data_IF_870031537703
#
_entry.id   IF_870031537703
#
_cell.length_a   1.000
_cell.length_b   1.000
_cell.length_c   1.000
_cell.angle_alpha   90.00
_cell.angle_beta   90.00
_cell.angle_gamma   90.00
#
_symmetry.space_group_name_H-M   'P 1'
#
loop_
_entity.id
_entity.type
_entity.pdbx_description
1 polymer ?
#
# COMPACT_ATOMS: atom_id res chain seq x y z
N UNK A 1 6.45 17.52 0.06
CA UNK A 1 5.96 17.59 1.12
C UNK A 1 7.00 17.56 2.32
N UNK A 2 8.06 17.06 2.83
CA UNK A 2 8.41 17.12 3.59
C UNK A 2 9.26 18.27 3.72
N UNK A 3 10.06 18.83 2.75
CA UNK A 3 10.01 20.55 3.20
C UNK A 3 9.24 21.14 3.58
N UNK A 4 7.90 21.29 2.91
CA UNK A 4 7.15 22.13 3.25
C UNK A 4 6.55 22.09 4.93
N UNK A 5 6.93 20.67 5.43
CA UNK A 5 6.64 20.05 6.51
C UNK A 5 7.45 20.97 7.72
N UNK A 6 9.10 20.68 7.06
CA UNK A 6 9.75 20.95 8.06
C UNK A 6 9.78 22.59 7.98
N UNK A 7 9.63 23.26 7.07
CA UNK A 7 9.30 24.63 6.63
C UNK A 7 8.21 25.44 8.13
N UNK A 8 7.03 24.48 7.86
CA UNK A 8 5.66 24.60 8.85
C UNK A 8 6.16 24.12 9.87
N UNK A 9 7.31 23.09 10.71
CA UNK A 9 7.33 23.02 12.29
C UNK A 9 8.39 23.91 13.17
N UNK A 10 9.43 24.35 11.54
CA UNK A 10 10.04 25.63 12.36
C UNK A 10 9.30 26.73 12.47
N UNK A 11 8.36 27.43 11.74
CA UNK A 11 7.42 28.62 11.95
C UNK A 11 6.89 28.26 12.88
N UNK A 12 5.92 27.26 13.01
CA UNK A 12 5.42 26.88 14.34
C UNK A 12 6.10 27.09 15.79
N UNK A 13 7.66 26.75 15.97
CA UNK A 13 8.41 26.73 16.45
C UNK A 13 8.60 28.17 17.13
N UNK A 14 8.80 28.85 16.50
CA UNK A 14 9.09 30.34 16.34
C UNK A 14 7.42 31.20 17.12
N UNK A 15 6.65 30.59 16.73
CA UNK A 15 5.29 31.02 17.15
C UNK A 15 5.06 30.52 18.36
N UNK A 16 4.82 29.21 18.84
CA UNK A 16 5.23 28.81 19.94
C UNK A 16 5.92 29.09 21.48
N UNK A 17 7.11 29.63 20.43
CA UNK A 17 8.11 30.04 21.79
C UNK A 17 7.65 31.59 22.46
N UNK A 18 7.01 32.30 20.63
CA UNK A 18 6.22 34.02 21.14
C UNK A 18 5.85 33.79 22.27
N UNK A 19 4.21 32.85 21.72
CA UNK A 19 2.96 32.59 22.74
C UNK A 19 3.42 31.65 24.07
N UNK A 20 4.49 31.46 24.16
CA UNK A 20 4.64 30.63 25.70
C UNK A 20 3.92 28.93 25.68
N UNK A 21 3.94 28.71 24.93
CA UNK A 21 3.01 27.38 24.59
C UNK A 21 4.00 26.18 25.31
N UNK A 22 3.74 25.13 25.64
CA UNK A 22 4.30 24.24 26.00
C UNK A 22 4.65 23.17 24.94
N UNK A 23 5.75 22.49 25.37
CA UNK A 23 5.78 21.63 24.27
C UNK A 23 5.04 20.44 23.27
N UNK A 24 4.10 20.08 24.46
CA UNK A 24 2.90 19.58 23.83
C UNK A 24 2.13 20.08 23.39
N UNK A 25 1.46 21.40 23.63
CA UNK A 25 0.44 22.20 22.88
C UNK A 25 1.07 22.20 21.22
N UNK A 26 2.19 22.50 21.40
CA UNK A 26 3.04 22.67 20.24
C UNK A 26 3.06 21.64 19.66
N UNK A 27 3.33 20.39 19.85
CA UNK A 27 3.15 19.01 18.97
C UNK A 27 1.71 19.03 18.26
N UNK A 28 0.59 19.21 19.64
CA UNK A 28 -0.41 18.96 19.17
C UNK A 28 -1.27 19.86 17.97
N UNK A 29 -0.50 21.31 18.38
CA UNK A 29 -0.77 22.34 17.06
C UNK A 29 -0.01 22.02 15.34
N UNK A 30 0.86 21.13 15.88
CA UNK A 30 1.76 20.99 14.80
C UNK A 30 1.22 19.80 13.85
N UNK A 31 0.52 19.08 14.43
CA UNK A 31 -0.02 17.56 13.85
C UNK A 31 -1.35 18.28 13.19
N UNK A 32 -2.01 18.71 14.14
CA UNK A 32 -3.33 19.30 13.75
C UNK A 32 -3.17 20.13 12.06
N UNK A 33 -2.73 21.00 12.29
CA UNK A 33 -1.87 21.69 10.76
C UNK A 33 -1.02 21.15 9.96
N UNK A 34 -0.39 20.30 9.90
CA UNK A 34 0.09 19.47 9.11
C UNK A 34 -0.93 18.02 8.22
N UNK A 35 -1.98 17.82 9.09
CA UNK A 35 -3.07 17.04 9.02
C UNK A 35 -3.93 18.20 8.10
N UNK A 36 -4.42 19.51 8.50
CA UNK A 36 -4.73 20.12 7.22
C UNK A 36 -4.56 20.30 6.17
N UNK A 37 -2.95 20.45 6.13
CA UNK A 37 -2.36 20.90 4.78
C UNK A 37 -2.07 19.38 4.01
N UNK A 38 -2.28 18.21 4.44
CA UNK A 38 -2.86 16.73 3.95
C UNK A 38 -3.55 16.68 3.49
N UNK A 39 -4.88 17.38 4.35
CA UNK A 39 -5.75 16.74 3.52
C UNK A 39 -6.24 17.87 2.68
N UNK A 40 -5.86 19.37 2.22
CA UNK A 40 -5.64 20.17 1.19
C UNK A 40 -5.35 19.43 0.35
N UNK A 41 -4.16 19.00 0.30
CA UNK A 41 -3.52 18.41 -0.48
C UNK A 41 -3.94 17.23 -1.70
N UNK A 42 -4.95 16.12 -0.39
CA UNK A 42 -5.51 15.25 -1.17
C UNK A 42 -6.80 16.11 -1.40
N UNK A 43 -7.39 16.91 -1.66
CA UNK A 43 -8.73 17.40 -1.84
C UNK A 43 -8.24 18.35 -3.19
N UNK A 44 -6.98 18.97 -3.67
CA UNK A 44 -6.34 19.59 -4.71
C UNK A 44 -6.16 18.78 -5.50
N UNK A 45 -5.73 17.81 -5.69
CA UNK A 45 -5.03 16.10 -6.05
C UNK A 45 -6.20 15.27 -6.70
N UNK A 46 -7.25 15.14 -5.63
CA UNK A 46 -8.38 14.31 -5.64
C UNK A 46 -7.90 12.78 -5.07
N UNK A 47 -6.88 12.76 -4.60
CA UNK A 47 -6.04 11.23 -4.27
C UNK A 47 -6.68 11.12 -2.93
N UNK A 48 -7.70 10.20 -2.63
CA UNK A 48 -7.92 9.12 -1.28
C UNK A 48 -7.37 8.17 -1.08
N UNK A 49 -6.48 8.48 -0.08
CA UNK A 49 -5.72 6.90 0.73
C UNK A 49 -5.93 6.37 0.87
N UNK A 50 -7.18 5.85 1.42
CA UNK A 50 -8.47 5.22 2.09
C UNK A 50 -8.55 4.09 0.63
N UNK A 51 -9.26 4.96 -0.38
CA UNK A 51 -9.70 4.45 -1.44
C UNK A 51 -8.57 3.12 -2.20
N UNK A 52 -7.58 4.18 -2.17
CA UNK A 52 -6.26 3.65 -2.80
C UNK A 52 -5.86 2.18 -2.17
N UNK A 53 -6.04 2.22 -1.29
CA UNK A 53 -5.59 1.15 -0.18
C UNK A 53 -7.02 -0.16 -0.33
N UNK A 54 -7.95 0.15 -0.06
CA UNK A 54 -9.15 -0.77 0.34
C UNK A 54 -10.13 -0.95 -0.90
N UNK A 55 -9.70 -0.22 -2.08
CA UNK A 55 -10.35 -0.53 -3.17
C UNK A 55 -9.70 -1.79 -3.69
N UNK A 56 -8.62 -2.22 -3.79
CA UNK A 56 -7.91 -3.14 -4.36
C UNK A 56 -8.53 -4.57 -3.86
N UNK A 57 -8.06 -4.61 -2.89
CA UNK A 57 -8.55 -5.43 -1.55
C UNK A 57 -9.90 -5.64 -1.93
N UNK A 58 -11.17 -4.57 -1.65
CA UNK A 58 -12.09 -5.47 -1.74
C UNK A 58 -12.56 -5.46 -2.99
N UNK A 59 -12.20 -5.42 -4.12
CA UNK A 59 -12.60 -5.97 -5.56
C UNK A 59 -12.13 -7.28 -5.42
N UNK A 60 -10.49 -7.50 -5.29
CA UNK A 60 -9.55 -8.09 -5.61
C UNK A 60 -10.45 -9.99 -4.38
N UNK A 61 -10.57 -9.86 -3.49
CA UNK A 61 -11.15 -11.00 -2.65
C UNK A 61 -12.01 -11.60 -2.87
N UNK A 62 -13.09 -10.73 -3.18
CA UNK A 62 -14.37 -11.50 -3.46
C UNK A 62 -14.18 -12.51 -5.25
N UNK A 63 -13.62 -11.45 -6.32
CA UNK A 63 -12.87 -12.16 -7.61
C UNK A 63 -11.97 -13.26 -7.23
N UNK A 64 -11.01 -13.27 -6.40
CA UNK A 64 -10.42 -14.72 -6.53
C UNK A 64 -11.29 -15.72 -5.61
N UNK A 65 -11.96 -15.72 -4.59
CA UNK A 65 -12.74 -16.53 -4.25
C UNK A 65 -13.77 -17.32 -5.10
N UNK A 66 -14.54 -16.52 -6.17
CA UNK A 66 -15.03 -16.62 -7.10
C UNK A 66 -14.71 -17.67 -7.98
N UNK A 67 -13.22 -16.94 -8.20
CA UNK A 67 -12.63 -17.67 -9.50
C UNK A 67 -12.49 -19.30 -8.88
N UNK A 68 -12.28 -19.03 -7.79
CA UNK A 68 -11.47 -20.52 -7.30
C UNK A 68 -12.62 -21.46 -6.78
N UNK A 69 -13.67 -21.03 -6.39
CA UNK A 69 -14.68 -21.36 -6.16
C UNK A 69 -15.39 -22.30 -7.77
N UNK A 70 -15.62 -20.79 -8.91
CA UNK A 70 -16.14 -21.44 -10.02
C UNK A 70 -14.87 -22.90 -10.50
N UNK A 71 -13.43 -22.41 -10.41
CA UNK A 71 -12.79 -23.53 -11.14
C UNK A 71 -13.05 -24.89 -10.67
N UNK A 72 -13.01 -24.59 -9.09
CA UNK A 72 -13.76 -26.00 -7.90
C UNK A 72 -15.09 -26.84 -8.42
N UNK A 73 -15.62 -25.95 -8.66
CA UNK A 73 -17.13 -26.60 -9.19
C UNK A 73 -17.30 -26.84 -10.99
N UNK A 74 -16.43 -26.05 -11.38
CA UNK A 74 -15.78 -27.00 -13.04
C UNK A 74 -15.35 -28.22 -13.09
N UNK A 75 -14.23 -28.44 -12.48
CA UNK A 75 -13.90 -29.50 -12.08
C UNK A 75 -14.75 -30.61 -11.38
N UNK A 76 -15.19 -30.65 -10.46
CA UNK A 76 -16.31 -31.28 -9.90
C UNK A 76 -17.46 -31.96 -10.83
N UNK A 77 -18.07 -30.80 -12.01
CA UNK A 77 -19.08 -31.30 -12.49
C UNK A 77 -18.59 -31.93 -13.91
N UNK A 78 -17.12 -31.47 -14.88
CA UNK A 78 -17.04 -31.88 -16.17
C UNK A 78 -15.86 -32.94 -15.68
N UNK A 79 -15.95 -34.35 -15.97
CA UNK A 79 -15.38 -35.29 -15.44
C UNK A 79 -13.83 -35.11 -16.27
N UNK A 80 -14.23 -35.08 -17.63
CA UNK A 80 -13.74 -34.62 -19.07
C UNK A 80 -12.20 -33.67 -18.48
N UNK A 81 -12.70 -32.76 -17.36
CA UNK A 81 -12.10 -31.71 -17.25
C UNK A 81 -10.88 -31.60 -16.28
N UNK A 82 -11.24 -33.16 -15.31
CA UNK A 82 -10.99 -33.51 -14.48
C UNK A 82 -9.54 -34.76 -14.44
N UNK A 83 -10.27 -35.32 -15.77
CA UNK A 83 -9.12 -36.15 -16.27
C UNK A 83 -7.48 -35.73 -17.17
N UNK A 84 -8.18 -34.45 -17.39
CA UNK A 84 -7.11 -33.64 -18.11
C UNK A 84 -5.87 -33.64 -17.63
N UNK A 85 -4.64 -34.10 -18.16
CA UNK A 85 -3.44 -33.72 -17.82
C UNK A 85 -3.06 -32.43 -18.27
N UNK A 86 -1.73 -31.89 -17.65
CA UNK A 86 -1.28 -31.11 -17.96
C UNK A 86 0.19 -30.46 -17.17
N UNK A 87 1.30 -30.82 -18.31
CA UNK A 87 2.63 -30.89 -17.96
C UNK A 87 3.05 -31.86 -16.83
N UNK A 88 3.12 -31.82 -15.96
CA UNK A 88 3.70 -33.08 -14.26
C UNK A 88 2.31 -33.72 -14.23
N UNK A 89 0.89 -33.01 -14.38
CA UNK A 89 -0.21 -33.32 -13.45
C UNK A 89 -0.99 -34.14 -14.17
N UNK A 90 -1.20 -35.31 -13.76
CA UNK A 90 -1.74 -36.20 -14.48
C UNK A 90 -3.26 -35.93 -13.98
N UNK A 91 -4.02 -35.28 -13.03
CA UNK A 91 -5.14 -35.17 -13.32
C UNK A 91 -5.20 -33.67 -12.33
N UNK A 92 -6.20 -32.99 -12.66
CA UNK A 92 -6.21 -31.53 -12.69
C UNK A 92 -7.55 -31.30 -11.85
N UNK A 93 -8.72 -32.72 -11.17
CA UNK A 93 -9.15 -32.67 -10.13
C UNK A 93 -8.63 -33.11 -9.29
N UNK A 94 -7.65 -34.07 -8.98
CA UNK A 94 -6.58 -34.42 -7.91
C UNK A 94 -5.56 -33.39 -7.33
N UNK A 95 -5.42 -33.27 -6.28
CA UNK A 95 -3.97 -32.74 -5.57
C UNK A 95 -3.13 -33.05 -6.22
N UNK A 96 -1.87 -31.88 -6.58
CA UNK A 96 -0.31 -31.82 -7.19
C UNK A 96 0.26 -32.91 -6.29
N UNK A 97 0.38 -34.27 -6.86
CA UNK A 97 1.42 -35.51 -6.90
C UNK A 97 2.47 -34.80 -6.24
N UNK A 98 3.01 -33.91 -6.44
CA UNK A 98 4.39 -33.38 -6.90
C UNK A 98 4.71 -32.26 -6.18
N UNK A 99 3.71 -31.87 -5.20
CA UNK A 99 3.84 -30.32 -4.77
C UNK A 99 4.46 -29.32 -5.24
N UNK A 100 4.38 -29.67 -6.64
CA UNK A 100 5.38 -28.01 -7.68
C UNK A 100 4.39 -27.51 -7.50
N UNK A 101 3.13 -27.35 -7.60
CA UNK A 101 2.38 -26.24 -8.09
C UNK A 101 2.18 -25.14 -6.82
N UNK A 102 1.93 -25.79 -5.59
CA UNK A 102 1.58 -24.98 -4.31
C UNK A 102 3.31 -24.59 -3.97
N UNK A 103 4.30 -24.72 -4.14
CA UNK A 103 5.75 -24.85 -4.09
C UNK A 103 5.62 -23.31 -4.99
N UNK A 104 5.37 -23.56 -5.87
CA UNK A 104 5.50 -22.25 -7.36
C UNK A 104 4.51 -20.91 -6.72
N UNK A 105 3.87 -21.29 -6.37
CA UNK A 105 2.59 -20.03 -6.21
C UNK A 105 3.22 -19.83 -4.71
N UNK A 106 3.67 -19.89 -3.62
CA UNK A 106 3.93 -19.86 -2.76
C UNK A 106 5.31 -18.47 -2.81
N UNK A 107 6.11 -19.56 -3.79
CA UNK A 107 7.49 -18.04 -3.89
C UNK A 107 7.07 -17.29 -4.77
N UNK A 108 6.40 -17.75 -5.97
CA UNK A 108 5.81 -16.23 -6.25
C UNK A 108 4.81 -15.21 -5.54
N UNK A 109 4.30 -15.91 -4.67
CA UNK A 109 3.36 -14.78 -3.34
C UNK A 109 4.75 -14.21 -2.43
N UNK A 110 5.50 -14.90 -2.31
CA UNK A 110 6.26 -14.46 -1.54
C UNK A 110 7.29 -13.51 -2.11
N UNK A 111 7.90 -13.80 -3.71
CA UNK A 111 8.50 -12.88 -4.46
C UNK A 111 7.49 -11.46 -5.14
N UNK A 112 6.22 -11.48 -4.74
CA UNK A 112 5.21 -10.71 -5.10
C UNK A 112 5.17 -9.64 -3.60
N UNK A 113 5.74 -10.27 -2.44
CA UNK A 113 5.38 -9.53 -1.22
C UNK A 113 6.85 -8.68 -0.70
N UNK A 114 8.07 -9.55 -1.43
CA UNK A 114 9.11 -8.99 -1.53
C UNK A 114 9.60 -7.52 -1.67
N UNK A 115 8.73 -7.53 -3.11
CA UNK A 115 8.58 -6.60 -4.29
C UNK A 115 7.54 -5.37 -3.67
N UNK A 116 6.53 -5.74 -3.32
CA UNK A 116 6.26 -4.12 -2.45
C UNK A 116 6.73 -3.88 -1.27
N UNK A 117 7.43 -4.60 -0.55
CA UNK A 117 8.41 -3.93 0.86
C UNK A 117 9.62 -3.73 0.06
N UNK A 118 10.22 -3.62 -1.19
CA UNK A 118 11.51 -2.59 -1.95
C UNK A 118 10.73 -1.87 -2.18
N UNK A 119 10.04 -1.61 -2.64
CA UNK A 119 9.17 -0.45 -3.49
C UNK A 119 8.84 0.52 -2.16
N UNK A 120 8.60 -0.11 -0.89
CA UNK A 120 8.49 0.89 0.24
C UNK A 120 9.60 1.78 0.65
N UNK A 121 10.74 0.53 0.91
CA UNK A 121 11.99 1.08 1.07
C UNK A 121 12.68 2.01 0.42
N UNK A 122 12.57 2.16 -1.13
CA UNK A 122 13.27 2.51 -2.11
C UNK A 122 12.55 3.53 -1.94
N UNK A 123 10.79 4.24 -2.01
CA UNK A 123 10.08 5.41 -1.42
C UNK A 123 10.80 6.49 -0.33
N UNK A 124 10.61 5.31 0.74
CA UNK A 124 11.46 5.80 2.37
C UNK A 124 12.83 6.82 1.97
N UNK A 125 14.13 6.07 1.49
CA UNK A 125 15.10 6.64 1.13
C UNK A 125 14.78 7.76 0.17
N UNK A 126 14.11 7.28 -1.26
CA UNK A 126 14.59 8.65 -2.08
C UNK A 126 13.67 9.94 -1.12
N UNK A 127 12.71 9.73 -0.57
CA UNK A 127 11.73 11.05 1.02
C UNK A 127 13.05 11.30 1.79
N UNK A 128 13.94 10.40 2.41
CA UNK A 128 15.00 11.27 2.94
C UNK A 128 16.07 11.51 2.46
N UNK A 129 16.40 11.20 1.36
CA UNK A 129 17.45 12.08 0.61
C UNK A 129 16.87 13.16 0.25
N UNK A 130 15.91 13.33 -0.29
CA UNK A 130 14.94 14.66 -0.24
C UNK A 130 15.24 15.82 0.43
N UNK A 131 15.68 15.27 1.67
CA UNK A 131 15.43 15.92 3.16
C UNK A 131 16.83 16.27 3.74
N UNK A 132 17.78 15.21 3.21
CA UNK A 132 19.16 16.08 3.91
C UNK A 132 19.60 17.57 3.23
N UNK A 133 19.54 18.55 4.21
CA UNK A 133 20.03 19.56 3.90
C UNK A 133 21.53 19.37 3.15
N UNK A 134 21.48 20.10 1.80
CA UNK A 134 22.05 20.33 0.64
C UNK A 134 23.20 21.39 1.67
N UNK A 135 24.39 20.39 2.12
CA UNK A 135 25.65 20.90 2.93
C UNK A 135 25.74 21.58 1.36
N UNK A 136 26.37 22.88 1.47
CA UNK A 136 26.80 23.33 0.19
C UNK A 136 28.21 22.98 -0.53
N UNK A 137 28.26 23.26 -1.51
CA UNK A 137 29.51 22.72 -2.11
C UNK A 137 30.79 22.83 -1.55
N UNK A 138 31.01 22.01 -0.99
CA UNK A 138 32.86 21.76 -0.38
C UNK A 138 33.74 22.64 -0.78
N UNK A 139 34.10 23.12 -0.66
CA UNK A 139 35.53 23.84 -0.92
C UNK A 139 36.26 23.06 -1.47
N UNK A 140 37.08 23.29 -2.75
CA UNK A 140 38.15 22.12 -3.13
C UNK A 140 39.21 22.05 -1.95
N UNK A 141 39.29 20.45 -2.17
CA UNK A 141 40.35 20.04 -1.09
C UNK A 141 41.76 21.01 -1.18
N UNK A 142 42.54 21.42 0.50
CA UNK A 142 43.38 22.20 0.14
C UNK A 142 44.59 21.22 -0.66
N UNK A 143 45.77 21.53 -1.33
CA UNK A 143 46.77 20.78 -2.18
C UNK A 143 47.38 20.08 -0.85
N UNK A 144 48.36 18.71 -1.01
CA UNK A 144 48.64 17.86 -0.47
C UNK A 144 49.81 18.54 0.30
N UNK A 145 49.96 18.76 0.97
CA UNK A 145 51.11 18.79 1.53
C UNK A 145 52.37 17.69 2.10
N UNK A 146 53.40 17.89 1.00
CA UNK A 146 54.50 16.78 1.49
C UNK A 146 54.86 16.68 2.77
N UNK A 147 55.00 15.87 3.60
CA UNK A 147 56.17 15.50 4.66
C UNK A 147 56.61 14.13 5.02
N UNK A 148 57.41 13.71 5.13
CA UNK A 148 57.65 12.14 4.93
C UNK A 148 58.13 12.02 6.27
N UNK A 149 58.25 10.52 6.55
CA UNK A 149 58.81 10.09 7.36
C UNK A 149 58.27 9.83 8.98
N UNK A 150 58.13 8.82 9.47
CA UNK A 150 58.98 7.21 9.74
C UNK A 150 57.88 6.48 10.65
N UNK A 151 57.77 5.52 10.00
CA UNK A 151 57.85 4.04 11.44
C UNK A 151 58.22 4.34 12.78
N UNK A 152 58.11 3.44 13.48
CA UNK A 152 58.05 1.51 13.44
C UNK A 152 56.61 1.17 14.07
N UNK A 153 56.22 -0.27 13.93
CA UNK A 153 55.63 -1.34 14.47
C UNK A 153 55.41 -1.30 16.26
N UNK A 154 53.88 -1.73 16.04
CA UNK A 154 53.87 -2.31 16.84
C UNK A 154 52.82 -3.17 17.35
N UNK A 155 52.83 -4.63 17.41
CA UNK A 155 51.89 -5.71 17.39
C UNK A 155 51.24 -5.58 18.64
N UNK A 156 50.14 -5.88 18.48
CA UNK A 156 49.16 -6.99 19.47
C UNK A 156 47.81 -7.55 19.02
N UNK A 157 48.02 -8.70 19.78
CA UNK A 157 47.49 -9.56 19.43
C UNK A 157 45.56 -9.58 20.09
N UNK A 158 44.63 -10.59 19.39
CA UNK A 158 43.26 -10.71 19.21
C UNK A 158 42.73 -11.29 20.40
N UNK A 159 41.77 -10.42 21.21
CA UNK A 159 40.78 -11.21 22.02
C UNK A 159 39.71 -11.78 21.58
N UNK A 160 39.58 -13.48 22.01
CA UNK A 160 38.76 -14.33 22.16
C UNK A 160 37.23 -13.96 21.89
N UNK A 161 36.10 -14.98 21.38
CA UNK A 161 34.92 -15.02 21.23
C UNK A 161 34.31 -15.64 22.61
N UNK A 162 33.47 -14.85 22.74
CA UNK A 162 32.19 -15.08 23.72
C UNK A 162 30.78 -15.26 22.94
N UNK A 163 30.23 -16.29 23.40
CA UNK A 163 28.62 -16.85 22.20
C UNK A 163 28.05 -15.90 23.30
N UNK A 164 26.49 -15.46 22.67
CA UNK A 164 25.18 -14.83 23.47
C UNK A 164 24.65 -16.05 23.78
N UNK A 165 23.96 -15.91 25.19
CA UNK A 165 23.01 -16.57 25.83
C UNK A 165 21.50 -16.48 25.39
N UNK A 166 21.19 -17.69 24.96
CA UNK A 166 19.67 -17.88 24.06
C UNK A 166 18.95 -17.68 25.55
N UNK A 167 17.98 -16.63 26.19
CA UNK A 167 17.40 -17.01 27.51
C UNK A 167 15.83 -17.89 26.46
N UNK A 168 15.19 -18.77 26.71
CA UNK A 168 14.22 -18.88 26.38
C UNK A 168 13.07 -18.56 27.50
N UNK A 169 12.02 -17.81 26.71
CA UNK A 169 11.18 -17.36 27.78
C UNK A 169 10.19 -18.05 27.21
N UNK A 170 10.01 -18.78 27.68
CA UNK A 170 8.33 -19.91 27.60
C UNK A 170 7.08 -19.25 27.91
N UNK A 171 6.32 -18.48 26.81
CA UNK A 171 4.73 -18.10 27.13
C UNK A 171 4.12 -18.91 27.10
N UNK A 172 3.69 -19.02 28.08
CA UNK A 172 1.94 -20.26 28.70
C UNK A 172 1.29 -19.27 28.07
N UNK A 173 0.28 -19.99 26.98
CA UNK A 173 -1.17 -19.56 26.04
C UNK A 173 -2.17 -20.20 27.33
N UNK A 174 -3.08 -19.30 28.47
CA UNK A 174 -4.24 -19.86 28.90
C UNK A 174 -5.04 -19.76 27.59
N UNK A 175 -5.57 -20.81 27.75
CA UNK A 175 -7.05 -21.10 27.57
C UNK A 175 -7.67 -20.20 28.02
N UNK A 176 -8.53 -19.28 27.12
CA UNK A 176 -10.31 -18.89 27.77
C UNK A 176 -11.75 -19.25 26.76
N UNK A 177 -12.53 -19.82 27.79
CA UNK A 177 -13.57 -20.57 26.82
C UNK A 177 -14.37 -19.47 25.84
N UNK A 178 -15.14 -19.88 25.18
CA UNK A 178 -16.37 -20.43 24.73
C UNK A 178 -17.64 -18.89 25.27
N UNK A 179 -18.00 -18.33 24.60
CA UNK A 179 -19.57 -17.88 24.61
C UNK A 179 -20.18 -17.79 23.80
N UNK A 180 -21.20 -18.57 23.67
CA UNK A 180 -22.58 -18.36 22.61
C UNK A 180 -23.16 -17.22 22.80
N UNK A 181 -23.59 -16.32 21.81
CA UNK A 181 -24.66 -15.30 21.60
C UNK A 181 -25.51 -15.09 20.66
N UNK A 182 -26.36 -16.11 20.59
CA UNK A 182 -27.62 -15.90 19.72
C UNK A 182 -28.13 -14.59 19.30
N UNK A 183 -28.08 -13.56 18.42
CA UNK A 183 -29.26 -12.26 18.07
C UNK A 183 -29.77 -12.59 17.15
N UNK A 184 -31.38 -13.00 16.79
CA UNK A 184 -32.05 -12.75 15.45
C UNK A 184 -32.71 -11.35 15.84
N UNK A 185 -32.57 -10.54 14.94
CA UNK A 185 -33.30 -9.68 14.59
C UNK A 185 -33.65 -8.75 13.02
N UNK A 186 -35.04 -8.12 13.02
CA UNK A 186 -35.73 -8.23 11.26
C UNK A 186 -35.53 -7.67 10.44
N UNK A 187 -35.48 -8.12 9.29
CA UNK A 187 -34.98 -7.08 7.68
C UNK A 187 -35.85 -6.47 7.39
N UNK A 188 -35.65 -5.35 7.61
CA UNK A 188 -36.55 -4.11 7.06
C UNK A 188 -35.92 -4.00 5.67
N UNK A 189 -37.43 -4.19 4.84
CA UNK A 189 -37.36 -3.78 3.36
C UNK A 189 -37.72 -2.18 3.06
N UNK A 190 -36.43 -1.73 2.64
CA UNK A 190 -36.63 -0.35 2.35
C UNK A 190 -37.15 -0.30 0.74
N UNK A 191 -38.41 0.94 0.89
CA UNK A 191 -39.08 1.22 -0.42
C UNK A 191 -38.01 1.63 -1.48
N UNK A 192 -37.58 1.08 -2.11
CA UNK A 192 -37.02 1.96 -3.79
C UNK A 192 -38.06 2.52 -4.34
N UNK A 193 -37.74 3.93 -4.08
CA UNK A 193 -38.65 4.83 -5.08
C UNK A 193 -37.62 4.55 -6.65
N UNK A 194 -38.86 4.57 -7.39
CA UNK A 194 -38.63 4.38 -8.91
C UNK A 194 -38.30 5.71 -9.27
N UNK A 195 -37.36 6.72 -9.90
CA UNK A 195 -38.03 7.76 -10.31
C UNK A 195 -37.68 7.34 -12.06
N UNK A 196 -39.46 8.07 -12.51
CA UNK A 196 -39.52 7.52 -13.84
C UNK A 196 -38.37 8.87 -14.77
N UNK A 197 -38.06 8.07 -15.75
CA UNK A 197 -37.16 8.97 -16.50
C UNK A 197 -38.35 9.44 -17.51
N UNK A 198 -38.22 11.14 -17.68
CA UNK A 198 -38.75 12.07 -18.71
C UNK A 198 -38.92 11.59 -19.77
N UNK A 199 -39.58 10.66 -20.58
CA UNK A 199 -39.46 10.61 -22.30
C UNK A 199 -39.31 11.41 -23.10
N UNK A 200 -38.62 11.39 -23.96
CA UNK A 200 -37.56 12.41 -25.17
C UNK A 200 -38.88 12.66 -26.19
N UNK A 201 -38.96 13.73 -26.17
CA UNK A 201 -39.75 14.34 -27.15
C UNK A 201 -39.29 14.84 -28.50
N UNK A 202 -39.63 13.85 -29.30
CA UNK A 202 -39.54 13.53 -30.99
C UNK A 202 -38.52 15.18 -31.10
N UNK A 203 -37.76 15.56 -31.72
CA UNK A 203 -37.09 16.32 -32.27
C UNK A 203 -37.66 16.57 -33.96
N UNK A 204 -38.71 17.64 -34.48
CA UNK A 204 -39.33 17.80 -35.31
C UNK A 204 -37.83 18.29 -36.27
N UNK A 205 -37.76 17.87 -37.57
CA UNK A 205 -36.64 18.58 -38.10
C UNK A 205 -36.75 20.39 -38.86
N UNK A 206 -36.45 20.86 -38.37
CA UNK A 206 -36.51 22.70 -39.33
C UNK A 206 -37.05 23.72 -38.70
N UNK A 207 -36.76 23.40 -37.04
CA UNK A 207 -36.77 24.58 -36.00
C UNK A 207 -35.70 25.44 -35.83
N UNK A 208 -36.12 26.55 -36.15
CA UNK A 208 -34.41 27.38 -35.62
C UNK A 208 -34.07 27.93 -34.07
N UNK A 209 -32.35 26.84 -33.96
CA UNK A 209 -32.53 26.53 -32.39
C UNK A 209 -32.28 28.25 -31.34
N UNK A 210 -32.99 27.98 -30.74
CA UNK A 210 -33.05 28.71 -29.55
C UNK A 210 -31.49 29.12 -29.12
N UNK A 211 -31.73 30.53 -29.11
CA UNK A 211 -30.23 30.99 -28.70
C UNK A 211 -29.76 30.35 -27.19
N UNK A 212 -28.59 30.25 -26.67
CA UNK A 212 -28.46 29.55 -25.65
C UNK A 212 -28.58 30.52 -24.43
N UNK A 213 -30.03 31.11 -23.34
CA UNK A 213 -29.83 31.98 -22.09
C UNK A 213 -29.05 31.40 -21.44
N UNK A 214 -28.18 32.93 -21.13
CA UNK A 214 -26.93 32.87 -20.42
C UNK A 214 -27.55 32.31 -18.84
N UNK A 215 -26.80 30.96 -18.72
CA UNK A 215 -26.64 30.05 -17.26
C UNK A 215 -26.42 31.40 -16.17
N UNK A 216 -27.48 31.95 -15.69
CA UNK A 216 -27.40 32.35 -14.01
C UNK A 216 -26.32 30.89 -13.58
N UNK A 217 -24.81 31.28 -13.39
CA UNK A 217 -23.97 30.03 -12.62
C UNK A 217 -24.48 30.86 -11.28
N UNK A 218 -25.48 29.88 -10.29
CA UNK A 218 -25.67 30.08 -8.70
C UNK A 218 -24.18 30.02 -8.30
N UNK A 219 -23.87 30.77 -7.81
CA UNK A 219 -22.67 30.67 -7.13
C UNK A 219 -22.83 29.50 -5.85
N UNK A 220 -22.77 28.37 -5.59
CA UNK A 220 -22.53 27.77 -4.54
C UNK A 220 -21.58 27.74 -3.94
N UNK A 221 -22.28 28.37 -2.50
CA UNK A 221 -21.32 28.94 -1.15
C UNK A 221 -20.51 27.57 -1.23
N UNK A 222 -19.15 27.79 -1.19
CA UNK A 222 -18.40 26.50 -0.98
C UNK A 222 -18.55 26.97 0.32
N UNK A 223 -18.19 24.80 1.16
CA UNK A 223 -19.04 24.10 2.68
C UNK A 223 -17.76 24.99 3.35
N UNK A 224 -18.20 26.00 4.38
CA UNK A 224 -17.44 26.84 5.61
C UNK A 224 -16.60 25.73 5.49
N UNK A 225 -15.15 26.48 5.89
CA UNK A 225 -14.10 25.59 6.48
C UNK A 225 -13.70 24.68 7.60
N UNK A 226 -15.14 25.50 8.53
CA UNK A 226 -15.47 25.00 9.99
C UNK A 226 -15.95 23.03 9.74
N UNK A 227 -16.68 23.18 8.72
CA UNK A 227 -17.30 21.53 8.52
C UNK A 227 -16.29 20.70 7.89
N UNK A 228 -15.43 21.49 7.54
CA UNK A 228 -14.53 20.18 6.58
C UNK A 228 -13.45 19.96 7.60
N UNK A 229 -13.27 20.73 8.70
CA UNK A 229 -12.58 20.02 10.14
C UNK A 229 -12.99 19.18 10.82
N UNK A 230 -14.18 18.66 10.82
CA UNK A 230 -14.76 18.39 11.86
C UNK A 230 -15.19 16.69 11.25
N UNK A 231 -15.02 16.31 9.28
CA UNK A 231 -14.99 15.15 8.62
C UNK A 231 -13.61 14.63 8.53
N UNK A 232 -12.49 15.59 8.31
CA UNK A 232 -11.09 15.16 8.49
C UNK A 232 -10.60 14.85 10.16
N UNK A 233 -10.87 14.79 10.98
CA UNK A 233 -10.72 14.79 11.94
C UNK A 233 -10.81 13.33 12.23
N UNK A 234 -12.07 12.23 11.78
CA UNK A 234 -11.96 11.37 12.28
C UNK A 234 -10.64 9.90 10.99
N UNK A 235 -11.08 10.94 10.14
CA UNK A 235 -9.74 10.06 8.50
C UNK A 235 -8.54 10.20 9.24
N UNK A 236 -8.14 11.52 10.02
CA UNK A 236 -6.89 11.48 10.53
C UNK A 236 -6.93 10.63 12.07
N UNK A 237 -7.63 10.41 12.47
CA UNK A 237 -7.98 9.12 13.55
C UNK A 237 -7.61 7.93 13.52
N UNK A 238 -8.12 7.43 12.10
CA UNK A 238 -8.03 6.42 11.43
C UNK A 238 -6.30 5.93 10.52
N UNK A 239 -6.15 7.16 10.46
CA UNK A 239 -4.83 6.83 9.46
C UNK A 239 -3.76 6.71 11.02
N UNK A 240 -3.19 5.68 11.10
CA UNK A 240 -2.82 5.71 12.12
C UNK A 240 -1.06 6.24 12.32
N UNK A 241 -0.78 6.84 13.37
CA UNK A 241 0.33 7.86 14.06
C UNK A 241 1.53 6.55 13.53
N UNK A 242 1.31 5.53 13.37
CA UNK A 242 2.88 4.38 13.16
C UNK A 242 1.89 3.81 11.59
N UNK A 243 2.69 4.59 10.75
CA UNK A 243 2.96 4.16 9.40
C UNK A 243 3.28 2.81 9.05
N UNK A 244 5.00 3.20 9.85
CA UNK A 244 5.96 2.09 9.62
C UNK A 244 5.55 0.37 10.26
N UNK A 245 4.98 0.13 11.56
CA UNK A 245 4.36 -0.75 12.15
C UNK A 245 3.66 -1.40 10.64
N UNK A 246 2.21 -0.53 10.82
CA UNK A 246 1.67 -1.43 9.82
C UNK A 246 2.51 -1.67 8.52
N UNK A 247 3.18 -1.50 7.80
CA UNK A 247 3.95 -1.68 6.70
C UNK A 247 4.67 -2.90 6.96
N UNK A 248 5.37 -2.71 8.11
CA UNK A 248 6.11 -3.97 8.67
C UNK A 248 5.04 -4.93 8.77
N UNK A 249 4.32 -5.11 9.74
CA UNK A 249 2.93 -5.67 9.91
C UNK A 249 2.25 -6.44 8.85
N UNK A 250 1.86 -5.56 7.36
CA UNK A 250 1.28 -6.18 6.60
C UNK A 250 2.69 -6.68 5.73
N UNK A 251 3.53 -6.46 5.66
CA UNK A 251 5.04 -7.21 4.82
C UNK A 251 5.24 -8.23 5.25
N UNK A 252 4.87 -8.60 6.94
CA UNK A 252 4.92 -9.96 7.74
C UNK A 252 3.61 -11.02 7.87
N UNK A 253 2.67 -10.35 7.19
CA UNK A 253 1.27 -10.88 7.22
C UNK A 253 1.63 -11.31 5.67
N UNK A 254 1.70 -10.77 4.44
CA UNK A 254 1.90 -10.89 3.28
C UNK A 254 3.02 -12.22 2.50
N UNK A 255 3.95 -11.70 3.48
CA UNK A 255 5.15 -13.02 3.86
C UNK A 255 4.53 -14.32 4.32
N UNK A 256 3.64 -14.24 5.36
CA UNK A 256 3.20 -15.36 6.17
C UNK A 256 2.06 -16.07 5.10
N UNK A 257 1.24 -14.77 4.57
CA UNK A 257 0.04 -15.86 3.61
C UNK A 257 0.74 -16.67 2.52
N UNK A 258 2.29 -16.33 1.75
CA UNK A 258 2.73 -16.87 1.37
C UNK A 258 2.82 -18.41 1.48
N UNK A 259 3.50 -18.34 2.87
CA UNK A 259 3.62 -19.65 3.66
C UNK A 259 1.78 -20.93 3.45
N UNK A 260 0.75 -20.07 3.72
CA UNK A 260 -0.44 -20.60 4.00
C UNK A 260 -0.67 -20.78 2.74
N UNK A 261 -0.46 -20.50 1.67
CA UNK A 261 -1.24 -20.74 0.61
C UNK A 261 -0.28 -21.87 0.00
N UNK A 262 0.71 -22.14 0.68
CA UNK A 262 1.19 -23.64 0.30
C UNK A 262 0.34 -24.41 1.16
N UNK A 263 0.37 -24.52 2.01
CA UNK A 263 -0.49 -24.88 2.88
C UNK A 263 -1.85 -25.64 2.43
N UNK A 264 -2.67 -24.56 2.00
CA UNK A 264 -4.05 -24.52 1.81
C UNK A 264 -3.73 -25.31 0.43
N UNK A 265 -2.60 -24.88 -0.59
CA UNK A 265 -2.45 -25.44 -1.95
C UNK A 265 -2.51 -26.89 -1.92
N UNK A 266 -1.70 -27.62 -1.52
CA UNK A 266 -1.94 -29.12 -0.86
C UNK A 266 -2.93 -29.75 -0.69
N UNK A 267 -4.25 -29.14 -0.47
CA UNK A 267 -5.17 -29.70 -0.34
C UNK A 267 -6.42 -29.38 -1.65
N UNK A 268 -5.73 -28.12 -2.01
CA UNK A 268 -6.91 -27.76 -3.27
C UNK A 268 -6.21 -28.58 -4.31
N UNK A 269 -7.15 -28.85 -5.28
CA UNK A 269 -7.40 -29.86 -6.77
C UNK A 269 -6.42 -28.97 -7.43
N UNK A 270 -5.25 -29.30 -8.08
CA UNK A 270 -4.37 -29.32 -9.11
C UNK A 270 -5.06 -27.51 -10.12
N UNK A 271 -5.59 -27.81 -10.60
CA UNK A 271 -6.68 -27.09 -11.75
C UNK A 271 -6.44 -25.42 -10.83
N UNK A 272 -6.88 -25.27 -9.55
CA UNK A 272 -7.48 -24.53 -8.59
C UNK A 272 -6.12 -23.63 -8.18
N UNK A 273 -4.60 -24.20 -8.00
CA UNK A 273 -3.31 -24.61 -7.77
C UNK A 273 -2.95 -23.35 -9.03
N UNK A 274 -2.98 -23.79 -9.89
CA UNK A 274 -2.61 -23.80 -11.54
C UNK A 274 -3.42 -21.91 -11.44
N UNK A 275 -4.30 -21.94 -11.56
CA UNK A 275 -5.18 -20.78 -11.42
C UNK A 275 -4.54 -19.71 -10.56
N UNK A 276 -4.30 -19.59 -9.17
CA UNK A 276 -3.09 -18.94 -8.45
C UNK A 276 -2.01 -19.00 -8.87
N UNK A 277 -1.40 -20.01 -9.39
CA UNK A 277 0.49 -19.66 -9.66
C UNK A 277 0.23 -18.64 -10.87
N UNK A 278 -0.49 -18.63 -12.07
CA UNK A 278 -0.90 -17.64 -12.67
C UNK A 278 -1.02 -16.56 -12.87
N UNK A 279 -2.37 -15.83 -11.68
CA UNK A 279 -2.46 -14.68 -11.09
C UNK A 279 -1.33 -13.73 -10.50
N UNK A 280 -0.69 -14.96 -9.58
CA UNK A 280 0.72 -14.49 -8.90
C UNK A 280 1.29 -13.84 -9.96
N UNK A 281 1.61 -14.83 -10.82
CA UNK A 281 2.75 -14.70 -11.87
C UNK A 281 2.55 -13.26 -12.68
N UNK A 282 1.41 -13.42 -13.24
CA UNK A 282 0.79 -11.77 -14.04
C UNK A 282 1.37 -10.82 -13.14
N UNK A 283 0.55 -10.80 -12.10
CA UNK A 283 1.18 -9.82 -10.95
C UNK A 283 2.41 -9.57 -10.16
N UNK A 284 3.08 -10.29 -10.54
CA UNK A 284 4.65 -10.18 -10.68
C UNK A 284 5.58 -9.91 -11.62
N UNK A 285 5.07 -10.58 -12.79
CA UNK A 285 5.47 -9.60 -14.04
C UNK A 285 5.18 -7.99 -14.28
N UNK A 286 3.76 -7.86 -14.08
CA UNK A 286 3.27 -6.26 -14.01
C UNK A 286 4.05 -5.30 -12.93
N UNK A 287 4.47 -6.02 -11.99
CA UNK A 287 5.36 -5.14 -11.14
C UNK A 287 6.56 -4.99 -11.28
N UNK A 288 7.15 -6.33 -12.24
CA UNK A 288 8.47 -5.59 -13.03
C UNK A 288 8.50 -4.77 -14.14
N UNK A 289 7.77 -5.18 -14.85
CA UNK A 289 7.50 -3.91 -16.06
C UNK A 289 7.03 -2.92 -15.64
N UNK A 290 6.54 -2.20 -14.64
CA UNK A 290 6.08 -0.78 -14.08
C UNK A 290 7.30 -0.27 -13.44
N UNK A 291 7.95 -1.24 -12.80
CA UNK A 291 9.20 -0.70 -11.90
C UNK A 291 10.11 -0.58 -12.77
N UNK A 292 10.57 -0.87 -13.86
CA UNK A 292 11.54 -0.85 -15.18
C UNK A 292 10.66 0.44 -16.01
N UNK A 293 9.60 0.59 -16.22
CA UNK A 293 9.45 1.41 -17.03
C UNK A 293 9.66 2.92 -15.67
N UNK A 294 8.78 2.69 -14.75
CA UNK A 294 8.89 4.15 -13.80
C UNK A 294 10.17 4.21 -13.69
N UNK A 295 11.50 3.31 -13.77
CA UNK A 295 13.02 3.76 -13.56
C UNK A 295 13.71 4.70 -15.03
N UNK A 296 12.73 4.40 -16.41
CA UNK A 296 13.39 4.95 -17.62
C UNK A 296 12.94 6.45 -17.49
N UNK A 297 11.58 6.26 -16.84
CA UNK A 297 11.09 8.07 -16.57
C UNK A 297 11.86 8.51 -16.27
N UNK A 298 12.27 8.22 -14.55
CA UNK A 298 12.90 9.05 -14.15
C UNK A 298 14.76 9.61 -14.74
N UNK A 299 15.28 8.19 -14.86
CA UNK A 299 16.71 8.37 -15.55
C UNK A 299 16.41 9.39 -16.74
N UNK A 300 15.56 9.66 -17.52
CA UNK A 300 15.07 10.61 -18.57
C UNK A 300 14.87 12.12 -18.27
N UNK A 301 14.32 12.70 -16.69
CA UNK A 301 14.41 13.22 -16.15
C UNK A 301 15.37 13.95 -15.90
N UNK A 302 15.96 13.26 -14.88
CA UNK A 302 17.45 13.77 -14.71
C UNK A 302 18.59 13.78 -15.31
N UNK A 303 18.66 12.99 -17.00
CA UNK A 303 19.04 13.27 -18.15
C UNK A 303 18.58 14.80 -18.78
N UNK A 304 17.24 14.90 -18.73
CA UNK A 304 17.17 17.08 -18.87
C UNK A 304 17.42 17.80 -18.08
N UNK A 305 17.14 17.30 -16.62
CA UNK A 305 17.90 18.22 -16.01
C UNK A 305 19.70 18.96 -15.89
N UNK A 306 20.26 17.61 -16.54
CA UNK A 306 21.85 17.70 -16.19
C UNK A 306 22.24 18.08 -17.69
N UNK A 307 21.50 18.65 -18.79
CA UNK A 307 21.37 19.14 -19.97
C UNK A 307 21.06 20.46 -20.00
#
# INVERSE_FOLDING_TARGET
>A
MKRTNDELAVKMAIEGKKEGLTYDEYRKRLKDELATRQAALHKKYSTHPTTTMLVPLAVSVPLFIVMSMTVRQAVTTYPELAAQSFAWIEHMGQPDKMWILPMVAGLLGFGNAEHATSRYEARKEAAEASSSPSSGPSSPPPPPSSSPSSSPASSKPPPASAPPPWQSKTRKFSTTSVRDDQHSGPQHFGKRRVAAKPRAVAQIPGAPKPMPQPVKVKRVKGPQAADMVEETHWVAKLVPQNREWIQKALTMTLRGASFLVIIVGLQMPAAVVWYWTCSMSFTFLQNIYFDRADRQERAEVEALKRA
#
